data_IF_134174482644
#
_entry.id   IF_134174482644
#
_cell.length_a   1.000
_cell.length_b   1.000
_cell.length_c   1.000
_cell.angle_alpha   90.00
_cell.angle_beta   90.00
_cell.angle_gamma   90.00
#
_symmetry.space_group_name_H-M   'P 1'
#
loop_
_entity.id
_entity.type
_entity.pdbx_description
1 polymer ?
#
# COMPACT_ATOMS: atom_id res chain seq x y z
N UNK A 1 -21.40 47.45 -3.54
CA UNK A 1 -21.19 45.72 -4.41
C UNK A 1 -19.57 45.34 -4.00
N UNK A 2 -19.51 45.19 -3.19
CA UNK A 2 -17.67 44.41 -3.00
C UNK A 2 -17.73 43.59 -4.08
N UNK A 3 -16.94 43.53 -5.30
CA UNK A 3 -16.34 42.73 -5.49
C UNK A 3 -15.81 41.47 -4.79
N UNK A 4 -15.72 40.14 -5.14
CA UNK A 4 -15.54 39.29 -4.30
C UNK A 4 -14.34 38.81 -4.89
N UNK A 5 -13.28 38.59 -3.91
CA UNK A 5 -11.58 38.66 -4.39
C UNK A 5 -11.50 37.28 -4.98
N UNK A 6 -11.15 36.87 -5.68
CA UNK A 6 -11.14 35.31 -6.63
C UNK A 6 -10.02 34.76 -5.82
N UNK A 7 -9.87 34.52 -4.92
CA UNK A 7 -9.08 32.94 -4.27
C UNK A 7 -7.99 32.11 -5.27
N UNK A 8 -7.45 32.72 -5.68
CA UNK A 8 -6.11 31.90 -6.57
C UNK A 8 -5.29 30.75 -5.35
N UNK A 9 -5.75 29.73 -5.34
CA UNK A 9 -4.98 28.89 -4.78
C UNK A 9 -3.59 28.18 -6.02
N UNK A 10 -2.46 28.33 -5.13
CA UNK A 10 -1.39 28.14 -5.84
C UNK A 10 -0.54 26.67 -5.65
N UNK A 11 -0.62 26.10 -6.66
CA UNK A 11 0.07 24.53 -6.15
C UNK A 11 1.40 25.07 -5.98
N UNK A 12 2.55 24.34 -5.03
CA UNK A 12 3.60 24.79 -4.78
C UNK A 12 4.15 24.13 -6.11
N UNK A 13 5.60 24.98 -6.22
CA UNK A 13 5.74 24.53 -7.62
C UNK A 13 7.29 23.36 -7.11
N UNK A 14 7.83 22.93 -5.55
CA UNK A 14 7.81 21.62 -5.71
C UNK A 14 7.40 20.91 -5.59
N UNK A 15 6.30 20.74 -5.35
CA UNK A 15 5.18 20.04 -5.46
C UNK A 15 4.89 19.39 -6.78
N UNK A 16 4.93 20.30 -8.07
CA UNK A 16 4.58 19.66 -9.40
C UNK A 16 5.94 19.29 -9.79
N UNK A 17 7.22 19.61 -9.24
CA UNK A 17 8.25 19.26 -9.41
C UNK A 17 8.25 17.65 -8.87
N UNK A 18 7.97 17.32 -7.91
CA UNK A 18 7.84 16.01 -7.05
C UNK A 18 7.15 15.46 -7.53
N UNK A 19 5.97 15.02 -7.71
CA UNK A 19 5.09 14.26 -8.48
C UNK A 19 5.28 14.32 -10.19
N UNK A 20 5.88 14.81 -10.99
CA UNK A 20 6.58 15.01 -12.52
C UNK A 20 7.77 13.59 -12.24
N UNK A 21 8.35 13.41 -11.03
CA UNK A 21 9.40 12.41 -10.71
C UNK A 21 8.86 11.16 -10.44
N UNK A 22 7.94 11.11 -9.70
CA UNK A 22 6.74 9.94 -9.39
C UNK A 22 5.99 9.47 -10.36
N UNK A 23 5.77 9.84 -11.40
CA UNK A 23 5.17 9.91 -12.51
C UNK A 23 5.97 9.33 -13.35
N UNK A 24 7.23 10.12 -13.71
CA UNK A 24 8.64 9.45 -14.78
C UNK A 24 8.95 7.94 -14.26
N UNK A 25 9.19 7.76 -12.97
CA UNK A 25 9.38 6.60 -12.54
C UNK A 25 8.30 5.78 -12.73
N UNK A 26 6.93 5.28 -12.42
CA UNK A 26 6.50 4.72 -12.72
C UNK A 26 5.76 4.53 -13.78
N UNK A 27 6.14 5.45 -14.64
CA UNK A 27 6.33 5.31 -16.10
C UNK A 27 6.91 4.35 -17.28
N UNK A 28 8.59 4.76 -16.29
CA UNK A 28 9.38 3.57 -16.76
C UNK A 28 9.38 2.02 -16.20
N UNK A 29 8.61 2.12 -14.79
CA UNK A 29 8.71 0.95 -14.43
C UNK A 29 7.95 -0.32 -15.00
N UNK A 30 6.69 0.51 -15.19
CA UNK A 30 5.20 -0.22 -16.00
C UNK A 30 5.72 -0.71 -17.10
N UNK A 31 6.50 0.46 -18.35
CA UNK A 31 6.96 -0.28 -19.56
C UNK A 31 7.86 -1.38 -19.48
N UNK A 32 8.50 -1.27 -18.29
CA UNK A 32 9.83 -1.95 -18.34
C UNK A 32 9.21 -3.20 -17.57
N UNK A 33 7.47 -3.80 -17.39
CA UNK A 33 7.26 -4.83 -16.72
C UNK A 33 7.31 -4.72 -15.40
N UNK A 34 7.73 -3.78 -14.72
CA UNK A 34 7.43 -3.58 -13.28
C UNK A 34 5.92 -3.32 -12.67
N UNK A 35 5.76 -4.19 -12.16
CA UNK A 35 4.16 -3.23 -11.43
C UNK A 35 4.89 -2.34 -10.26
N UNK A 36 4.49 -1.05 -10.51
CA UNK A 36 4.38 0.18 -9.83
C UNK A 36 2.67 0.59 -8.83
N UNK A 37 3.30 0.59 -7.55
CA UNK A 37 2.16 0.69 -6.68
C UNK A 37 2.27 2.44 -5.92
N UNK A 38 1.90 3.45 -6.43
CA UNK A 38 2.09 4.89 -5.62
C UNK A 38 1.46 4.55 -4.48
N UNK A 39 2.60 5.31 -2.95
CA UNK A 39 2.14 5.30 -1.77
C UNK A 39 1.03 6.83 -1.73
N UNK A 40 -0.21 6.67 -1.33
CA UNK A 40 -1.35 7.66 -1.25
C UNK A 40 -0.79 8.89 -0.05
N UNK A 41 -0.36 8.53 0.84
CA UNK A 41 -0.12 8.81 1.65
C UNK A 41 1.63 9.39 1.59
N UNK A 42 2.31 10.77 1.65
CA UNK A 42 3.89 11.79 1.96
C UNK A 42 4.35 11.08 2.67
N UNK A 43 4.09 10.43 4.59
CA UNK A 43 4.09 11.06 5.18
C UNK A 43 5.79 10.02 6.07
N UNK A 44 5.82 8.54 5.37
CA UNK A 44 7.00 7.90 6.15
C UNK A 44 8.30 7.61 5.01
N UNK A 45 8.14 8.40 4.16
CA UNK A 45 9.75 8.42 3.42
C UNK A 45 9.66 6.84 2.53
N UNK A 46 8.07 6.27 2.17
CA UNK A 46 8.49 5.64 0.85
C UNK A 46 7.04 6.10 -0.50
N UNK A 47 7.49 6.17 -1.34
CA UNK A 47 6.62 7.02 -1.98
C UNK A 47 5.91 5.89 -3.21
N UNK A 48 6.12 4.74 -3.22
CA UNK A 48 5.57 3.59 -3.92
C UNK A 48 6.40 2.32 -3.40
N UNK A 49 5.97 1.09 -3.78
CA UNK A 49 5.81 -0.36 -3.90
C UNK A 49 6.30 -0.98 -5.42
N UNK A 50 7.41 -1.52 -6.13
CA UNK A 50 8.15 -2.23 -7.06
C UNK A 50 7.08 -3.71 -6.71
N UNK A 51 7.22 -4.43 -7.60
CA UNK A 51 6.46 -5.90 -7.81
C UNK A 51 7.40 -6.24 -8.81
N UNK A 52 8.02 -7.06 -9.06
CA UNK A 52 8.95 -8.08 -10.24
C UNK A 52 7.66 -8.60 -10.65
N UNK A 53 7.54 -8.71 -11.99
CA UNK A 53 6.68 -9.97 -13.21
C UNK A 53 7.50 -11.00 -13.79
N UNK A 54 7.20 -12.00 -13.70
CA UNK A 54 8.22 -13.27 -14.69
C UNK A 54 8.01 -13.07 -15.89
N UNK A 55 7.98 -13.69 -16.43
CA UNK A 55 8.21 -13.98 -18.04
C UNK A 55 6.86 -14.13 -18.32
N UNK A 56 5.86 -14.73 -17.71
CA UNK A 56 4.98 -15.35 -17.90
C UNK A 56 3.49 -14.07 -17.83
N UNK A 57 4.25 -13.14 -17.43
CA UNK A 57 3.14 -12.09 -16.76
C UNK A 57 2.63 -12.33 -15.43
N UNK A 58 3.35 -13.01 -14.66
CA UNK A 58 2.59 -13.60 -13.34
C UNK A 58 3.87 -12.37 -12.14
N UNK A 59 3.01 -12.23 -11.44
CA UNK A 59 2.93 -11.12 -10.71
C UNK A 59 4.59 -12.16 -9.04
N UNK A 60 5.26 -11.82 -8.72
CA UNK A 60 6.03 -12.99 -8.20
C UNK A 60 6.34 -12.39 -6.89
N UNK A 61 5.84 -11.33 -6.40
CA UNK A 61 5.67 -11.68 -5.12
C UNK A 61 7.25 -10.91 -4.22
N UNK A 62 7.84 -10.67 -5.31
CA UNK A 62 9.17 -9.79 -5.17
C UNK A 62 9.32 -8.64 -4.91
N UNK A 63 9.03 -8.16 -4.09
CA UNK A 63 8.47 -6.48 -3.43
C UNK A 63 9.69 -5.81 -3.04
N UNK A 64 9.65 -4.65 -3.56
CA UNK A 64 10.47 -3.05 -2.91
C UNK A 64 10.01 -1.59 -2.97
N UNK A 65 10.45 -1.10 -1.97
CA UNK A 65 10.42 0.07 -1.15
C UNK A 65 10.76 1.19 -2.78
N UNK A 66 10.13 2.37 -3.27
CA UNK A 66 10.77 2.90 -3.79
C UNK A 66 10.48 4.59 -3.15
N UNK A 67 11.87 5.41 -2.94
CA UNK A 67 11.51 6.97 -2.52
C UNK A 67 12.18 7.78 -3.70
N UNK A 68 11.28 8.41 -4.09
CA UNK A 68 11.77 9.40 -5.31
C UNK A 68 12.04 10.75 -4.60
N UNK A 69 12.69 11.06 -5.36
CA UNK A 69 13.48 12.29 -5.06
C UNK A 69 13.60 13.29 -6.43
N UNK A 70 12.87 14.34 -6.77
CA UNK A 70 12.99 15.41 -8.07
C UNK A 70 13.24 16.80 -7.97
N UNK A 71 13.88 17.17 -9.10
CA UNK A 71 14.73 18.72 -9.10
C UNK A 71 16.48 18.60 -9.32
N UNK A 72 16.26 19.42 -9.89
CA UNK A 72 17.91 19.66 -10.49
C UNK A 72 18.95 20.05 -9.56
N UNK A 73 18.58 20.68 -7.86
CA UNK A 73 19.20 20.65 -7.03
C UNK A 73 19.67 19.08 -6.67
N UNK A 74 19.54 18.41 -6.80
CA UNK A 74 19.79 16.58 -6.80
C UNK A 74 21.34 16.37 -7.70
N UNK A 75 21.59 17.06 -8.92
CA UNK A 75 22.13 16.84 -9.74
C UNK A 75 23.28 18.21 -10.45
N UNK A 76 24.69 17.62 -10.23
CA UNK A 76 25.41 18.88 -11.19
C UNK A 76 26.03 18.40 -12.00
N UNK A 77 25.17 19.51 -13.02
CA UNK A 77 24.65 19.25 -14.58
C UNK A 77 26.06 19.41 -14.97
N UNK A 78 27.62 19.47 -14.28
CA UNK A 78 28.74 19.81 -15.23
C UNK A 78 29.71 18.76 -14.99
N UNK A 79 29.61 17.87 -13.85
CA UNK A 79 30.28 16.00 -13.22
C UNK A 79 29.37 15.52 -13.60
N UNK A 80 27.83 15.48 -13.91
CA UNK A 80 27.02 14.47 -14.21
C UNK A 80 26.75 13.41 -13.05
N UNK A 81 27.27 14.19 -12.09
CA UNK A 81 26.91 13.04 -10.61
C UNK A 81 25.48 13.20 -10.13
N UNK A 82 24.68 12.72 -9.86
CA UNK A 82 23.61 12.72 -9.11
C UNK A 82 23.47 11.92 -7.40
N UNK A 83 23.28 13.09 -6.86
CA UNK A 83 22.92 13.29 -5.41
C UNK A 83 21.69 12.52 -4.99
N UNK A 84 21.28 11.65 -3.66
CA UNK A 84 20.11 11.01 -2.85
C UNK A 84 20.73 11.71 -1.80
N UNK A 85 19.42 12.48 -1.17
CA UNK A 85 20.24 13.29 0.21
C UNK A 85 18.72 13.04 1.08
N UNK A 86 19.18 11.97 2.03
CA UNK A 86 17.91 12.47 3.45
C UNK A 86 18.57 12.97 4.80
N UNK A 87 18.09 12.54 5.77
CA UNK A 87 18.03 13.09 7.29
C UNK A 87 18.40 11.61 7.88
N UNK A 88 19.25 11.02 8.91
CA UNK A 88 19.64 9.70 9.15
C UNK A 88 18.20 8.69 9.66
N UNK A 89 17.31 9.50 10.37
CA UNK A 89 16.17 8.90 10.60
C UNK A 89 15.75 8.32 9.45
N UNK A 90 15.31 8.81 8.50
CA UNK A 90 15.10 8.06 7.03
C UNK A 90 15.84 6.80 6.62
N UNK A 91 17.19 6.84 6.51
CA UNK A 91 17.95 6.11 6.86
C UNK A 91 17.79 4.30 7.60
N UNK A 92 17.99 4.86 9.02
CA UNK A 92 17.34 3.98 9.94
C UNK A 92 15.99 3.31 9.77
N UNK A 93 14.90 4.17 9.26
CA UNK A 93 13.42 3.85 9.10
C UNK A 93 13.75 2.75 7.95
N UNK A 94 14.97 2.69 7.09
CA UNK A 94 14.77 2.08 6.10
C UNK A 94 15.57 0.45 6.31
N UNK A 95 16.22 0.83 6.88
CA UNK A 95 17.12 -0.28 7.45
C UNK A 95 16.05 -1.41 8.53
N UNK A 96 15.19 -1.16 8.78
CA UNK A 96 14.62 -1.50 9.53
C UNK A 96 13.53 -2.59 8.97
N UNK A 97 13.07 -2.20 7.26
CA UNK A 97 11.79 -2.43 6.39
C UNK A 97 12.78 -4.10 6.56
N UNK A 98 11.59 -4.78 5.80
CA UNK A 98 12.01 -6.23 5.54
C UNK A 98 11.82 -6.64 3.64
N UNK A 99 11.79 -5.41 3.35
CA UNK A 99 11.93 -5.67 1.51
C UNK A 99 13.09 -4.55 0.97
N UNK A 100 13.96 -5.01 0.12
CA UNK A 100 14.77 -4.18 -0.43
C UNK A 100 14.18 -2.29 -0.43
N UNK A 101 15.12 -1.41 -0.47
CA UNK A 101 14.57 0.16 -0.86
C UNK A 101 15.80 0.57 -1.57
N UNK A 102 14.59 1.22 -2.43
CA UNK A 102 15.45 1.95 -3.64
C UNK A 102 15.27 3.69 -3.29
N UNK A 103 16.23 4.50 -4.08
CA UNK A 103 15.96 5.56 -3.97
C UNK A 103 16.05 5.94 -5.80
N UNK A 104 15.15 7.20 -6.20
CA UNK A 104 15.66 7.45 -7.53
C UNK A 104 15.51 8.89 -7.43
N UNK A 105 16.32 9.41 -8.07
CA UNK A 105 16.87 11.01 -8.54
C UNK A 105 16.15 11.14 -9.72
N UNK A 106 15.16 11.95 -10.22
CA UNK A 106 14.87 12.71 -11.33
C UNK A 106 15.29 14.13 -11.21
N UNK A 107 15.84 14.73 -12.61
CA UNK A 107 16.27 15.74 -13.29
C UNK A 107 15.41 16.26 -14.26
N UNK A 108 13.96 16.62 -13.70
CA UNK A 108 13.44 17.26 -14.81
C UNK A 108 13.85 18.46 -16.17
N UNK A 109 15.10 19.23 -16.36
CA UNK A 109 16.30 19.95 -16.85
C UNK A 109 17.03 18.56 -17.94
N UNK A 110 16.99 17.44 -17.14
CA UNK A 110 18.41 16.75 -17.90
C UNK A 110 17.20 15.29 -18.46
N UNK A 111 16.10 15.33 -18.37
CA UNK A 111 14.96 14.41 -18.27
C UNK A 111 15.48 12.70 -18.48
N UNK A 112 16.24 12.97 -16.99
CA UNK A 112 17.18 11.63 -16.30
C UNK A 112 16.56 11.06 -15.08
N UNK A 113 16.76 9.83 -15.04
CA UNK A 113 16.84 9.58 -13.71
C UNK A 113 17.39 8.87 -13.34
N UNK A 114 18.43 8.55 -12.12
CA UNK A 114 19.19 7.47 -11.46
C UNK A 114 18.63 6.61 -10.50
N UNK A 115 18.95 5.53 -10.22
CA UNK A 115 18.30 4.82 -8.74
C UNK A 115 19.53 4.17 -8.03
N UNK A 116 18.85 4.21 -6.88
CA UNK A 116 19.82 4.04 -5.82
C UNK A 116 19.54 3.21 -4.95
N UNK A 117 20.37 1.66 -4.39
CA UNK A 117 19.87 0.83 -3.57
C UNK A 117 20.34 1.37 -1.96
N UNK A 118 19.08 1.86 -1.52
CA UNK A 118 19.09 2.62 0.24
C UNK A 118 19.19 1.48 1.00
N UNK A 119 18.87 0.32 0.83
CA UNK A 119 19.47 -0.94 1.77
C UNK A 119 20.71 -1.16 1.97
N UNK A 120 21.41 -1.17 0.96
CA UNK A 120 23.11 -1.13 1.08
C UNK A 120 23.50 0.00 1.67
N UNK A 121 23.22 1.02 1.31
CA UNK A 121 23.95 2.44 1.59
C UNK A 121 23.61 2.90 3.06
N UNK A 122 22.10 2.27 3.56
CA UNK A 122 21.69 3.21 4.99
C UNK A 122 22.58 1.96 5.92
N UNK A 123 22.76 0.52 5.65
CA UNK A 123 24.18 0.26 6.50
C UNK A 123 25.38 0.51 6.61
N UNK A 124 25.92 1.27 5.61
CA UNK A 124 26.79 1.35 5.79
C UNK A 124 27.30 3.00 6.56
N UNK A 125 26.52 4.47 6.08
CA UNK A 125 26.02 5.16 6.53
C UNK A 125 25.57 5.26 8.02
N UNK A 126 25.16 3.94 8.59
CA UNK A 126 24.27 4.16 9.79
C UNK A 126 25.79 3.52 10.78
N UNK A 127 26.06 2.61 10.18
CA UNK A 127 27.96 2.31 10.70
C UNK A 127 29.02 2.98 11.00
N UNK A 128 29.16 3.58 10.26
CA UNK A 128 30.13 4.41 10.23
C UNK A 128 30.14 5.95 10.22
N UNK A 129 28.55 6.14 10.50
CA UNK A 129 28.84 7.57 10.85
C UNK A 129 28.81 8.61 9.66
N UNK A 130 28.65 8.32 8.46
CA UNK A 130 28.60 9.03 7.23
C UNK A 130 28.04 10.05 7.13
N UNK A 131 28.11 11.09 6.11
CA UNK A 131 26.62 12.31 6.14
C UNK A 131 25.80 11.15 5.47
N UNK A 132 24.65 11.73 5.50
CA UNK A 132 23.70 10.56 4.57
C UNK A 132 23.40 10.77 3.36
N UNK A 133 24.62 11.19 2.58
CA UNK A 133 24.55 11.59 0.96
C UNK A 133 25.12 10.42 0.17
N UNK A 134 24.31 10.18 -0.51
CA UNK A 134 25.13 9.18 -1.96
C UNK A 134 25.22 10.18 -3.32
N UNK A 135 26.05 9.53 -3.78
CA UNK A 135 26.77 10.11 -4.81
C UNK A 135 26.83 9.07 -5.72
N UNK A 136 26.86 9.54 -7.22
CA UNK A 136 27.14 8.44 -7.97
C UNK A 136 26.87 9.19 -9.77
N UNK A 137 27.73 8.70 -10.49
CA UNK A 137 27.62 9.02 -11.71
C UNK A 137 26.61 8.24 -12.34
N UNK A 138 25.82 8.45 -13.32
CA UNK A 138 24.56 7.52 -14.04
C UNK A 138 25.61 7.03 -14.96
N UNK A 139 25.11 5.63 -15.36
CA UNK A 139 25.29 4.32 -15.90
C UNK A 139 24.46 3.43 -16.35
N UNK A 140 24.70 2.55 -17.30
CA UNK A 140 23.70 1.59 -17.82
C UNK A 140 23.04 1.04 -16.31
N UNK A 141 24.13 0.59 -15.67
CA UNK A 141 23.65 -0.49 -14.26
C UNK A 141 22.56 0.79 -13.18
N UNK A 142 22.55 1.76 -13.13
CA UNK A 142 21.78 2.48 -12.26
C UNK A 142 20.99 3.49 -12.99
N UNK A 143 21.05 3.62 -14.24
CA UNK A 143 19.74 4.54 -15.37
C UNK A 143 18.49 3.46 -15.18
N UNK A 144 17.25 5.32 -14.69
CA UNK A 144 16.35 4.49 -14.71
C UNK A 144 15.57 5.23 -16.33
N UNK A 145 15.35 4.39 -17.30
CA UNK A 145 15.12 4.69 -18.91
C UNK A 145 14.14 3.38 -19.48
N UNK A 146 13.69 4.12 -20.38
CA UNK A 146 13.05 3.29 -21.13
C UNK A 146 13.68 2.75 -22.46
N UNK A 147 14.11 1.74 -22.26
CA UNK A 147 14.73 0.51 -23.53
C UNK A 147 15.84 0.04 -22.97
N UNK A 148 16.36 0.29 -21.59
CA UNK A 148 17.48 0.02 -21.24
C UNK A 148 17.14 -1.16 -20.36
N UNK A 149 16.28 -1.87 -19.79
CA UNK A 149 16.12 -2.73 -19.43
C UNK A 149 16.04 -1.94 -17.79
N UNK A 150 15.64 -3.43 -16.68
CA UNK A 150 15.98 -2.89 -15.60
C UNK A 150 16.26 -3.79 -14.90
N UNK A 151 18.15 -4.84 -15.49
CA UNK A 151 18.59 -5.74 -15.53
C UNK A 151 18.97 -5.81 -13.75
N UNK A 152 20.03 -4.69 -13.53
CA UNK A 152 20.52 -4.51 -12.41
C UNK A 152 19.71 -4.63 -10.60
N UNK A 153 18.52 -4.28 -11.24
CA UNK A 153 17.33 -3.84 -10.02
C UNK A 153 16.76 -5.23 -9.64
N UNK A 154 16.40 -5.94 -11.02
CA UNK A 154 15.81 -7.32 -11.08
C UNK A 154 17.05 -8.27 -10.02
N UNK A 155 18.51 -8.37 -10.98
CA UNK A 155 19.47 -8.98 -10.15
C UNK A 155 19.29 -7.90 -8.24
N UNK A 156 19.45 -7.25 -7.87
CA UNK A 156 19.16 -6.99 -6.88
C UNK A 156 17.82 -7.34 -5.83
N UNK A 157 16.73 -7.57 -6.55
CA UNK A 157 15.54 -7.90 -5.90
C UNK A 157 15.55 -9.75 -5.99
N UNK A 158 16.20 -10.68 -6.83
CA UNK A 158 16.88 -11.72 -6.55
C UNK A 158 17.85 -12.02 -5.58
N UNK A 159 18.88 -11.04 -5.80
CA UNK A 159 19.60 -11.08 -4.41
C UNK A 159 18.87 -11.31 -3.04
N UNK A 160 18.38 -10.51 -3.06
CA UNK A 160 17.22 -10.27 -1.93
C UNK A 160 16.57 -11.28 -1.36
N UNK A 161 15.98 -11.61 -2.77
CA UNK A 161 15.05 -12.92 -2.09
C UNK A 161 15.13 -14.36 -3.07
N UNK A 162 16.08 -14.61 -3.64
CA UNK A 162 16.50 -15.85 -4.47
C UNK A 162 18.02 -16.39 -4.91
N UNK A 163 18.22 -17.84 -4.96
CA UNK A 163 18.17 -19.35 -4.14
C UNK A 163 19.00 -20.14 -4.59
N UNK A 164 18.81 -21.54 -4.62
CA UNK A 164 17.44 -22.50 -3.96
C UNK A 164 18.12 -23.06 -2.78
N UNK A 165 16.41 -23.38 -1.96
CA UNK A 165 16.52 -24.58 -1.00
C UNK A 165 16.56 -25.87 -1.71
N UNK A 166 17.92 -26.61 -1.05
CA UNK A 166 19.14 -27.63 -1.40
C UNK A 166 17.80 -29.20 -1.19
N UNK A 167 17.84 -30.44 -1.59
CA UNK A 167 17.69 -31.41 -1.83
C UNK A 167 18.32 -31.62 0.17
N UNK A 168 18.96 -31.33 0.87
CA UNK A 168 19.46 -31.78 1.59
C UNK A 168 18.53 -30.92 2.51
N UNK A 169 18.10 -29.36 2.23
CA UNK A 169 17.17 -28.55 3.21
C UNK A 169 15.60 -29.65 2.91
N UNK A 170 15.35 -30.30 1.98
CA UNK A 170 13.99 -31.11 2.01
C UNK A 170 14.22 -32.35 2.24
N UNK A 171 15.12 -32.82 2.83
CA UNK A 171 15.61 -34.29 3.85
C UNK A 171 15.43 -33.80 5.60
N UNK A 172 16.05 -32.40 5.64
CA UNK A 172 15.90 -31.89 7.63
C UNK A 172 14.47 -31.30 7.31
N UNK A 173 13.45 -30.88 6.55
CA UNK A 173 12.43 -31.02 6.69
C UNK A 173 11.41 -32.76 6.82
N UNK A 174 12.01 -33.91 6.55
CA UNK A 174 11.41 -34.97 6.32
C UNK A 174 11.67 -35.48 7.81
N UNK A 175 12.66 -34.83 8.38
CA UNK A 175 13.73 -35.36 9.91
C UNK A 175 12.49 -34.81 10.97
N UNK A 176 11.83 -33.80 10.70
CA UNK A 176 10.73 -32.38 11.45
C UNK A 176 9.31 -33.04 11.31
N UNK A 177 8.99 -33.70 10.70
CA UNK A 177 7.62 -34.53 10.09
C UNK A 177 7.50 -35.37 11.15
N UNK A 178 8.80 -36.18 11.85
CA UNK A 178 8.32 -37.31 12.92
C UNK A 178 8.82 -36.53 14.33
N UNK A 179 9.13 -35.25 14.56
CA UNK A 179 9.26 -34.68 15.82
C UNK A 179 7.71 -33.73 16.25
N UNK A 180 6.68 -34.24 16.45
CA UNK A 180 5.57 -33.65 16.82
C UNK A 180 5.70 -32.27 18.23
N UNK A 181 5.59 -31.52 18.41
CA UNK A 181 5.11 -30.34 19.29
C UNK A 181 4.70 -29.24 18.72
N UNK A 182 3.29 -29.52 19.11
CA UNK A 182 2.01 -28.18 18.80
C UNK A 182 2.70 -27.06 19.16
N UNK A 183 2.22 -25.82 18.36
CA UNK A 183 1.42 -24.46 18.55
C UNK A 183 1.13 -23.94 17.17
N UNK A 184 -0.01 -23.97 16.46
CA UNK A 184 -0.95 -23.23 15.49
C UNK A 184 -0.53 -22.40 14.42
N UNK A 185 -0.11 -23.86 13.22
CA UNK A 185 -0.46 -22.95 11.62
C UNK A 185 -1.92 -22.20 11.20
N UNK A 186 -1.42 -20.60 11.08
CA UNK A 186 -2.29 -20.43 10.52
C UNK A 186 -2.53 -19.91 8.97
N UNK A 187 -2.97 -20.76 8.04
CA UNK A 187 -3.50 -20.88 6.48
C UNK A 187 -3.43 -19.27 6.11
N UNK A 188 -2.95 -19.35 4.88
CA UNK A 188 -3.92 -17.94 4.35
C UNK A 188 -5.14 -17.65 4.47
N UNK A 189 -6.01 -18.77 4.25
CA UNK A 189 -7.29 -19.08 4.71
C UNK A 189 -7.36 -19.16 5.72
N UNK A 190 -6.88 -19.32 6.88
CA UNK A 190 -7.27 -18.87 8.60
C UNK A 190 -6.92 -17.17 8.37
N UNK A 191 -6.24 -16.50 7.53
CA UNK A 191 -5.80 -15.34 7.86
C UNK A 191 -7.44 -14.25 7.20
N UNK A 192 -7.52 -15.02 6.11
CA UNK A 192 -8.91 -14.35 5.57
C UNK A 192 -9.96 -15.02 6.63
N UNK A 193 -10.19 -15.92 7.40
CA UNK A 193 -11.35 -16.12 8.45
C UNK A 193 -11.49 -15.43 9.63
N UNK A 194 -9.99 -15.30 9.68
CA UNK A 194 -9.71 -14.23 10.90
C UNK A 194 -10.24 -12.85 10.79
N UNK A 195 -9.81 -12.02 9.58
CA UNK A 195 -10.53 -10.94 8.86
C UNK A 195 -11.92 -11.22 8.71
N UNK A 196 -12.64 -11.58 8.47
CA UNK A 196 -13.76 -12.05 8.22
C UNK A 196 -14.45 -12.21 9.99
N UNK A 197 -14.35 -13.11 10.76
CA UNK A 197 -14.48 -12.99 12.50
C UNK A 197 -13.88 -11.78 13.44
N UNK A 198 -12.81 -10.96 13.12
CA UNK A 198 -12.91 -9.72 13.36
C UNK A 198 -13.72 -8.66 13.29
N UNK A 199 -14.35 -8.39 11.95
CA UNK A 199 -15.12 -7.53 11.23
C UNK A 199 -16.67 -7.51 11.70
N UNK A 200 -16.71 -8.94 11.65
CA UNK A 200 -18.33 -8.93 12.61
C UNK A 200 -18.10 -9.33 13.81
N UNK A 201 -16.86 -9.48 14.97
CA UNK A 201 -16.79 -9.47 16.09
C UNK A 201 -17.60 -8.73 16.83
N UNK A 202 -18.64 -9.32 18.15
CA UNK A 202 -18.41 -8.73 19.32
C UNK A 202 -17.89 -7.61 20.07
N UNK A 203 -16.64 -8.18 19.93
CA UNK A 203 -15.37 -8.11 20.90
C UNK A 203 -14.54 -6.60 20.24
N UNK A 204 -14.92 -6.17 18.52
CA UNK A 204 -14.13 -5.35 17.77
C UNK A 204 -14.49 -4.37 17.99
N UNK A 205 -13.91 -3.28 18.86
CA UNK A 205 -14.79 -1.23 18.30
C UNK A 205 -14.32 -0.78 16.68
N UNK A 206 -14.99 0.26 17.24
CA UNK A 206 -15.34 0.82 15.91
C UNK A 206 -14.32 1.34 14.62
N UNK A 207 -12.63 1.24 15.42
CA UNK A 207 -11.40 1.55 15.24
C UNK A 207 -11.20 0.02 14.17
N UNK A 208 -10.98 -0.64 14.83
CA UNK A 208 -10.70 -1.72 14.40
C UNK A 208 -11.55 -2.56 13.40
N UNK A 209 -12.72 -2.68 13.48
CA UNK A 209 -13.77 -2.83 12.51
C UNK A 209 -13.77 -2.03 11.42
N UNK A 210 -13.60 -0.91 11.36
CA UNK A 210 -12.85 0.12 10.14
C UNK A 210 -11.99 -0.28 9.47
N UNK A 211 -10.43 -0.49 10.49
CA UNK A 211 -9.56 -1.18 10.00
C UNK A 211 -9.42 -2.50 8.97
N UNK A 212 -10.03 -3.17 9.99
CA UNK A 212 -9.97 -4.53 9.26
C UNK A 212 -10.98 -4.43 7.62
N UNK A 213 -12.31 -3.91 8.07
CA UNK A 213 -13.12 -3.13 6.93
C UNK A 213 -12.65 -3.27 5.42
N UNK A 214 -11.58 -1.73 5.77
CA UNK A 214 -10.38 -1.63 5.15
C UNK A 214 -9.93 -2.76 4.14
N UNK A 215 -9.42 -3.13 4.72
CA UNK A 215 -8.25 -4.55 4.65
C UNK A 215 -9.20 -5.47 3.63
N UNK A 216 -10.08 -5.96 4.15
CA UNK A 216 -10.92 -6.63 3.55
C UNK A 216 -11.80 -6.21 2.46
N UNK A 217 -11.40 -4.79 1.64
CA UNK A 217 -12.33 -4.46 0.43
C UNK A 217 -10.79 -4.45 -0.30
N UNK A 218 -9.43 -4.31 0.14
CA UNK A 218 -8.22 -4.33 -0.90
C UNK A 218 -8.10 -5.94 -1.29
N UNK A 219 -8.76 -6.99 -1.08
CA UNK A 219 -8.80 -8.77 -1.41
C UNK A 219 -10.16 -8.82 -2.28
N UNK A 220 -11.15 -8.45 -1.39
CA UNK A 220 -12.62 -8.76 -1.92
C UNK A 220 -12.84 -7.67 -3.37
N UNK A 221 -13.33 -7.71 -4.61
CA UNK A 221 -13.99 -9.38 -4.62
C UNK A 221 -12.62 -10.01 -5.57
N UNK A 222 -11.85 -9.89 -4.97
CA UNK A 222 -10.66 -10.53 -6.27
C UNK A 222 -10.15 -11.49 -5.56
N UNK A 223 -10.17 -12.26 -4.05
CA UNK A 223 -10.30 -13.31 -3.93
C UNK A 223 -10.52 -14.71 -4.44
N UNK A 224 -10.28 -16.13 -4.09
CA UNK A 224 -10.63 -17.27 -4.73
C UNK A 224 -12.44 -17.08 -4.69
N UNK A 225 -13.15 -17.93 -5.51
CA UNK A 225 -14.44 -17.87 -5.83
C UNK A 225 -15.19 -19.08 -4.15
N UNK A 226 -14.41 -19.48 -3.93
CA UNK A 226 -14.42 -20.35 -2.11
C UNK A 226 -14.61 -19.02 -0.86
N UNK A 227 -13.79 -18.04 -1.45
CA UNK A 227 -13.29 -17.08 -0.20
C UNK A 227 -14.30 -15.95 -0.10
N UNK A 228 -14.88 -15.56 -2.17
CA UNK A 228 -15.81 -14.74 -2.18
C UNK A 228 -17.20 -15.74 -1.19
N UNK A 229 -17.49 -16.82 -1.98
CA UNK A 229 -19.05 -17.41 -1.13
C UNK A 229 -19.17 -17.58 0.34
N UNK A 230 -17.76 -17.73 1.06
CA UNK A 230 -17.63 -17.80 2.44
C UNK A 230 -17.99 -16.22 2.87
N UNK A 231 -17.20 -15.03 2.43
CA UNK A 231 -17.76 -13.66 2.89
C UNK A 231 -19.14 -13.58 2.90
N UNK A 232 -19.80 -13.98 1.80
CA UNK A 232 -21.01 -13.81 1.33
C UNK A 232 -22.07 -14.42 1.73
N UNK A 233 -21.96 -15.73 2.60
CA UNK A 233 -22.41 -16.91 3.03
C UNK A 233 -22.33 -15.62 4.87
N UNK A 234 -21.47 -15.41 4.87
CA UNK A 234 -21.71 -14.69 6.45
C UNK A 234 -22.17 -13.20 6.65
N UNK A 235 -21.90 -12.44 5.43
CA UNK A 235 -22.34 -11.56 5.34
C UNK A 235 -24.14 -11.57 5.37
N UNK A 236 -25.00 -12.65 4.79
CA UNK A 236 -26.28 -13.03 4.92
C UNK A 236 -26.69 -13.37 5.93
N UNK A 237 -25.74 -13.61 7.12
CA UNK A 237 -26.10 -13.46 8.47
C UNK A 237 -25.73 -12.62 9.35
N UNK A 238 -25.74 -11.48 8.79
CA UNK A 238 -25.53 -9.89 9.21
C UNK A 238 -26.91 -9.89 10.36
N UNK A 239 -26.24 -9.58 11.59
CA UNK A 239 -27.35 -8.94 12.49
C UNK A 239 -27.72 -7.43 12.72
N UNK A 240 -28.70 -7.11 13.58
CA UNK A 240 -28.51 -5.78 13.78
C UNK A 240 -27.25 -5.03 14.43
N UNK A 241 -27.27 -5.76 15.53
CA UNK A 241 -26.22 -5.31 16.73
C UNK A 241 -24.74 -5.26 15.50
N UNK A 242 -24.81 -6.06 14.84
CA UNK A 242 -23.47 -6.11 14.13
C UNK A 242 -23.10 -4.93 12.54
N UNK A 243 -24.43 -4.93 11.98
CA UNK A 243 -24.35 -3.79 11.52
C UNK A 243 -24.08 -2.77 11.98
N UNK A 244 -24.78 -2.55 12.95
CA UNK A 244 -24.71 -0.82 14.22
C UNK A 244 -23.26 -0.84 14.60
N UNK A 245 -22.34 -2.40 14.83
CA UNK A 245 -21.22 -1.84 14.66
C UNK A 245 -20.40 -1.27 13.71
N UNK A 246 -21.00 -1.80 12.53
CA UNK A 246 -20.52 -1.24 11.10
C UNK A 246 -20.69 0.30 11.09
N UNK A 247 -21.95 0.22 11.19
CA UNK A 247 -22.61 1.84 10.78
C UNK A 247 -21.19 2.38 11.59
N UNK A 248 -21.05 2.73 13.31
CA UNK A 248 -20.21 3.44 13.73
C UNK A 248 -18.89 2.98 13.16
N UNK A 249 -17.97 2.59 12.62
CA UNK A 249 -16.87 2.01 11.81
C UNK A 249 -17.15 3.10 11.12
N UNK A 250 -18.05 3.00 10.06
CA UNK A 250 -18.25 4.25 9.21
C UNK A 250 -18.21 5.57 9.28
N UNK A 251 -19.00 5.96 10.37
CA UNK A 251 -19.19 7.06 11.23
C UNK A 251 -17.53 7.52 11.71
N UNK A 252 -16.99 6.78 12.67
CA UNK A 252 -15.49 7.19 12.85
C UNK A 252 -14.71 7.69 12.04
N UNK A 253 -14.71 6.84 10.59
CA UNK A 253 -14.06 6.76 9.20
C UNK A 253 -14.82 8.18 8.46
N UNK A 254 -15.63 8.85 8.74
CA UNK A 254 -15.77 9.99 8.11
C UNK A 254 -15.81 11.11 9.04
N UNK A 255 -15.85 11.38 10.06
CA UNK A 255 -15.50 11.97 11.17
C UNK A 255 -13.88 12.39 11.23
N UNK A 256 -12.94 11.62 10.58
CA UNK A 256 -11.76 11.25 10.75
C UNK A 256 -11.28 11.84 9.10
N UNK A 257 -12.43 12.05 8.29
CA UNK A 257 -12.33 12.47 6.79
C UNK A 257 -11.80 11.49 5.88
N UNK A 258 -12.19 10.08 6.64
CA UNK A 258 -11.58 9.19 5.44
C UNK A 258 -12.95 8.64 4.24
N UNK A 259 -13.15 9.45 3.73
CA UNK A 259 -13.94 8.82 2.53
C UNK A 259 -13.60 8.03 1.70
N UNK A 260 -12.24 7.42 1.61
CA UNK A 260 -11.61 6.59 1.02
C UNK A 260 -12.68 4.90 2.00
N UNK A 261 -12.67 4.72 3.21
CA UNK A 261 -12.78 3.74 4.05
C UNK A 261 -14.26 4.11 4.33
N UNK A 262 -14.84 4.97 4.29
CA UNK A 262 -16.17 5.02 3.64
C UNK A 262 -16.77 4.30 2.92
N UNK A 263 -16.50 4.39 1.54
CA UNK A 263 -17.03 3.69 0.38
C UNK A 263 -16.26 2.83 0.21
N UNK A 264 -15.78 2.01 0.62
CA UNK A 264 -14.84 0.82 0.77
C UNK A 264 -15.30 -0.21 1.29
N UNK A 265 -15.96 0.26 2.65
CA UNK A 265 -16.86 -0.62 3.57
C UNK A 265 -18.11 -0.90 3.38
N UNK A 266 -18.42 0.38 2.48
CA UNK A 266 -20.32 0.70 1.98
C UNK A 266 -20.08 -0.53 0.62
N UNK A 267 -18.61 -0.39 0.01
CA UNK A 267 -19.17 -1.59 -1.15
C UNK A 267 -19.23 -3.04 -0.41
N UNK A 268 -18.37 -3.15 0.62
CA UNK A 268 -18.32 -4.65 1.32
C UNK A 268 -19.66 -5.03 1.26
N UNK A 269 -20.19 -4.00 2.16
CA UNK A 269 -21.39 -4.50 2.58
C UNK A 269 -22.88 -4.46 1.70
N UNK A 270 -22.51 -3.76 0.92
CA UNK A 270 -23.63 -4.02 -0.64
C UNK A 270 -23.97 -5.40 -1.22
N UNK A 271 -22.76 -6.24 -1.49
CA UNK A 271 -22.59 -7.41 -1.46
C UNK A 271 -24.28 -8.54 -0.97
N UNK A 272 -24.76 -7.46 0.18
CA UNK A 272 -25.81 -8.14 0.85
C UNK A 272 -27.08 -7.63 -0.11
N UNK A 273 -28.09 -8.50 -0.19
CA UNK A 273 -28.93 -8.19 -1.16
C UNK A 273 -29.99 -7.42 -0.82
N UNK A 274 -29.83 -7.12 0.57
CA UNK A 274 -31.02 -6.02 1.67
C UNK A 274 -30.21 -5.60 2.32
N UNK A 275 -29.25 -5.12 2.10
CA UNK A 275 -28.30 -4.14 2.73
C UNK A 275 -29.22 -3.12 3.33
N UNK A 276 -29.86 -1.78 2.46
CA UNK A 276 -30.60 -1.14 2.43
C UNK A 276 -31.76 -1.03 3.45
N UNK A 277 -32.52 -2.55 3.02
CA UNK A 277 -33.73 -2.85 4.38
C UNK A 277 -33.21 -3.10 5.81
N UNK A 278 -31.69 -3.33 6.13
CA UNK A 278 -31.04 -3.71 6.97
C UNK A 278 -30.63 -2.26 7.83
N UNK A 279 -30.36 -1.27 7.02
CA UNK A 279 -30.46 -0.01 7.69
C UNK A 279 -31.46 0.69 8.03
N UNK A 280 -32.59 0.41 7.19
CA UNK A 280 -34.00 0.64 7.93
C UNK A 280 -34.56 0.35 8.90
N UNK A 281 -34.15 -1.21 9.13
CA UNK A 281 -34.74 -1.99 10.37
C UNK A 281 -33.28 -1.20 11.15
N UNK A 282 -32.70 -0.60 11.36
CA UNK A 282 -31.49 -0.09 12.61
C UNK A 282 -32.13 0.66 12.76
N UNK A 283 -32.76 1.98 12.14
CA UNK A 283 -33.24 2.99 12.24
C UNK A 283 -34.48 2.88 13.25
N UNK A 284 -35.12 1.83 12.51
CA UNK A 284 -36.49 1.79 13.28
C UNK A 284 -36.67 0.87 14.70
N UNK A 285 -35.81 0.31 15.17
CA UNK A 285 -35.01 -0.83 16.42
C UNK A 285 -34.16 0.06 16.88
N UNK A 286 -34.12 1.67 16.89
CA UNK A 286 -33.56 3.31 18.12
C UNK A 286 -32.05 2.81 17.68
N UNK A 287 -31.41 1.97 17.05
CA UNK A 287 -29.86 1.86 17.03
C UNK A 287 -29.28 3.16 16.66
N UNK A 288 -29.89 3.90 15.72
CA UNK A 288 -29.58 5.20 15.33
C UNK A 288 -30.20 6.26 16.13
N UNK A 289 -29.06 7.19 16.80
CA UNK A 289 -29.40 8.76 17.51
C UNK A 289 -29.98 9.48 16.52
N UNK A 290 -30.85 10.45 16.64
CA UNK A 290 -31.63 11.54 15.86
C UNK A 290 -30.13 11.68 15.04
N UNK A 291 -29.01 12.62 15.49
CA UNK A 291 -28.33 13.06 15.27
C UNK A 291 -27.23 12.65 13.77
N UNK A 292 -27.17 11.18 13.57
CA UNK A 292 -27.03 10.33 12.93
C UNK A 292 -27.79 9.75 11.68
N UNK A 293 -29.06 10.26 11.94
CA UNK A 293 -30.22 10.32 10.56
C UNK A 293 -29.53 10.39 9.17
N UNK A 294 -29.28 11.90 9.09
CA UNK A 294 -28.75 12.13 8.21
C UNK A 294 -27.69 11.59 7.33
N UNK A 295 -26.80 11.05 8.22
CA UNK A 295 -25.62 9.86 7.72
C UNK A 295 -25.59 8.58 6.83
N UNK A 296 -26.58 7.88 8.09
CA UNK A 296 -27.36 6.97 7.55
C UNK A 296 -28.29 6.88 6.19
N UNK A 297 -28.79 7.99 6.20
CA UNK A 297 -29.42 8.60 4.31
C UNK A 297 -28.28 8.70 3.62
N UNK A 298 -27.60 9.12 3.87
CA UNK A 298 -26.07 9.45 2.98
C UNK A 298 -25.86 7.92 2.65
N UNK A 299 -25.75 7.09 3.29
CA UNK A 299 -24.67 5.63 3.39
C UNK A 299 -26.25 5.13 2.06
N UNK A 300 -27.24 5.03 2.67
CA UNK A 300 -28.36 4.34 2.25
C UNK A 300 -28.37 5.10 0.24
N UNK A 301 -28.27 6.27 0.15
CA UNK A 301 -27.45 6.96 -0.99
C UNK A 301 -27.11 6.51 -2.25
N UNK A 302 -26.01 5.86 -1.05
CA UNK A 302 -24.36 6.05 -1.85
C UNK A 302 -24.44 4.31 -2.24
N UNK A 303 -24.82 3.61 -1.61
CA UNK A 303 -25.61 2.01 -1.85
C UNK A 303 -26.65 1.74 -3.12
N UNK A 304 -27.61 2.69 -3.59
CA UNK A 304 -28.33 2.85 -4.26
C UNK A 304 -27.75 3.12 -5.76
N UNK A 305 -26.43 3.74 -5.43
CA UNK A 305 -25.61 4.12 -6.76
C UNK A 305 -24.88 3.13 -7.22
N UNK A 306 -24.29 1.46 -6.35
CA UNK A 306 -23.43 0.67 -6.79
C UNK A 306 -24.84 -0.11 -7.37
#
# INVERSE_FOLDING_TARGET
>A
MCLGEILRVKAPKSELVSRAGVHYAGYVFSTEGIIFRETSSSDVGIDGQLELVSDDGTATGMLLGVQVKSGDSFVDNISGIFSFKSNKEHFEYWQQLRIPIIGVVYSPTLKKASWFDLTKHANLILKNDYPPVIKQEINESNVLEIGQGLTELIKLAHQYYELPVTKEDVEKLVDIQEQSVDAAQSSKEDSWKRLISIFFSSDSDSEVIGEVGYRLSWYFPTVSDSQKEQFKNRLKQLTLAELNRIFCAIKLAFERNRDDVVSLILDLVSYHPQITELFDKLEANGFIVSEDKWLLEQFKEYLEQL
#
